data_IF_237357479991
#
_entry.id   IF_237357479991
#
_cell.length_a   1.000
_cell.length_b   1.000
_cell.length_c   1.000
_cell.angle_alpha   90.00
_cell.angle_beta   90.00
_cell.angle_gamma   90.00
#
_symmetry.space_group_name_H-M   'P 1'
#
loop_
_entity.id
_entity.type
_entity.pdbx_description
1 polymer ?
#
# COMPACT_ATOMS: atom_id res chain seq x y z
N UNK A 1 -8.69 8.19 -6.93
CA UNK A 1 -7.71 7.40 -6.47
C UNK A 1 -7.22 8.75 -5.19
N UNK A 2 -6.50 9.72 -5.36
CA UNK A 2 -6.09 10.47 -4.52
C UNK A 2 -6.92 11.70 -3.74
N UNK A 3 -7.99 11.67 -4.14
CA UNK A 3 -9.50 12.27 -3.77
C UNK A 3 -9.99 11.09 -3.03
N UNK A 4 -10.20 10.27 -3.40
CA UNK A 4 -10.70 8.55 -2.90
C UNK A 4 -9.92 8.66 -1.65
N UNK A 5 -8.57 8.77 -1.88
CA UNK A 5 -7.81 8.08 -0.50
C UNK A 5 -7.70 9.42 0.88
N UNK A 6 -8.33 10.10 0.42
CA UNK A 6 -8.12 11.42 1.38
C UNK A 6 -9.76 11.50 2.15
N UNK A 7 -10.40 10.84 1.16
CA UNK A 7 -11.60 10.98 1.47
C UNK A 7 -12.30 9.86 2.76
N UNK A 8 -11.72 8.74 2.83
CA UNK A 8 -11.52 7.20 3.41
C UNK A 8 -10.52 7.82 3.99
N UNK A 9 -9.72 8.98 4.40
CA UNK A 9 -9.34 9.64 5.80
C UNK A 9 -7.80 9.08 5.97
N UNK A 10 -7.49 8.62 4.47
CA UNK A 10 -5.88 7.91 4.11
C UNK A 10 -5.14 9.35 3.19
N UNK A 11 -5.45 10.80 3.89
CA UNK A 11 -4.79 11.70 3.86
C UNK A 11 -3.47 11.65 3.16
N UNK A 12 -2.44 11.06 3.86
CA UNK A 12 -1.18 10.73 3.94
C UNK A 12 -0.70 10.08 2.44
N UNK A 13 -1.49 9.03 1.84
CA UNK A 13 -1.74 8.93 0.69
C UNK A 13 -2.49 9.13 -0.34
N UNK A 14 -2.86 10.32 -0.32
CA UNK A 14 -3.99 10.73 -0.94
C UNK A 14 -3.08 12.56 -1.37
N UNK A 15 -4.26 13.59 -1.09
CA UNK A 15 -3.89 14.64 -1.22
C UNK A 15 -2.44 14.94 -0.66
N UNK A 16 -2.05 14.70 0.60
CA UNK A 16 -0.70 14.62 1.08
C UNK A 16 0.32 14.39 0.50
N UNK A 17 0.53 13.34 -0.73
CA UNK A 17 1.31 13.20 -1.60
C UNK A 17 1.55 13.82 -3.08
N UNK A 18 0.55 14.54 -3.01
CA UNK A 18 0.79 15.82 -4.74
C UNK A 18 1.89 16.35 -4.27
N UNK A 19 1.98 17.63 -3.42
CA UNK A 19 3.39 18.32 -3.76
C UNK A 19 4.90 17.52 -3.72
N UNK A 20 5.01 16.43 -2.83
CA UNK A 20 5.64 15.59 -3.03
C UNK A 20 6.27 15.19 -4.74
N UNK A 21 4.88 14.63 -5.44
CA UNK A 21 4.78 14.43 -6.43
C UNK A 21 5.54 15.25 -7.32
N UNK A 22 4.76 16.42 -7.33
CA UNK A 22 5.10 17.74 -8.29
C UNK A 22 6.87 17.99 -8.00
N UNK A 23 7.50 17.99 -6.91
CA UNK A 23 8.69 18.16 -6.60
C UNK A 23 9.75 17.00 -7.60
N UNK A 24 8.96 15.71 -7.17
CA UNK A 24 9.67 14.47 -8.18
C UNK A 24 9.77 14.99 -9.86
N UNK A 25 8.38 15.12 -10.15
CA UNK A 25 8.38 15.57 -11.43
C UNK A 25 9.26 16.66 -12.28
N UNK A 26 9.06 17.48 -11.51
CA UNK A 26 10.49 18.82 -11.67
C UNK A 26 11.78 18.23 -11.49
N UNK A 27 12.12 17.38 -10.83
CA UNK A 27 13.23 17.01 -11.00
C UNK A 27 13.65 16.28 -11.53
N UNK A 28 12.50 15.57 -12.85
CA UNK A 28 12.56 14.41 -13.84
C UNK A 28 13.31 13.16 -13.13
N UNK A 29 12.87 13.02 -11.81
CA UNK A 29 12.45 11.79 -10.81
C UNK A 29 11.54 11.19 -11.30
N UNK A 30 10.38 11.30 -11.55
CA UNK A 30 9.18 10.86 -12.28
C UNK A 30 9.11 11.42 -13.58
N UNK A 31 8.53 10.79 -14.87
CA UNK A 31 8.02 10.73 -15.68
C UNK A 31 6.58 10.71 -15.79
N UNK A 32 5.87 12.16 -16.18
CA UNK A 32 4.46 12.09 -16.03
C UNK A 32 4.24 11.31 -17.59
N UNK A 33 4.92 11.21 -18.86
CA UNK A 33 4.82 10.98 -19.80
C UNK A 33 5.26 9.07 -20.03
N UNK A 34 5.51 8.58 -19.10
CA UNK A 34 6.22 7.02 -19.49
C UNK A 34 5.18 6.55 -18.94
N UNK A 35 5.31 5.15 -20.03
CA UNK A 35 4.07 4.04 -19.73
C UNK A 35 4.62 2.72 -19.58
N UNK A 36 4.37 2.19 -19.06
CA UNK A 36 4.31 0.48 -19.12
C UNK A 36 4.97 0.01 -20.11
N UNK A 37 6.36 -0.53 -20.30
CA UNK A 37 6.75 -1.40 -21.73
C UNK A 37 6.43 -2.67 -21.42
N UNK A 38 6.13 -3.78 -22.28
CA UNK A 38 6.66 -4.88 -21.80
C UNK A 38 7.58 -5.44 -22.15
N UNK A 39 8.19 -6.08 -21.01
CA UNK A 39 9.55 -6.97 -21.07
C UNK A 39 9.59 -8.42 -21.52
N UNK A 40 8.77 -9.03 -20.40
CA UNK A 40 8.95 -10.68 -20.76
C UNK A 40 7.20 -10.86 -20.70
N UNK A 41 6.83 -11.66 -21.28
CA UNK A 41 5.21 -12.62 -20.80
C UNK A 41 5.83 -14.07 -20.97
N UNK A 42 4.67 -14.64 -19.96
CA UNK A 42 5.11 -15.82 -19.77
C UNK A 42 3.82 -16.92 -19.09
N UNK A 43 2.91 -16.95 -20.32
CA UNK A 43 1.34 -17.15 -20.30
C UNK A 43 0.70 -16.28 -18.87
N UNK A 44 0.57 -16.87 -17.65
CA UNK A 44 -0.01 -16.00 -16.60
C UNK A 44 0.69 -15.25 -16.17
N UNK A 45 1.91 -15.12 -16.27
CA UNK A 45 2.84 -13.78 -15.89
C UNK A 45 3.59 -12.61 -16.75
N UNK A 46 3.31 -11.92 -16.92
CA UNK A 46 4.16 -10.66 -17.32
C UNK A 46 4.58 -9.65 -16.44
N UNK A 47 6.18 -8.88 -17.08
CA UNK A 47 6.80 -8.10 -16.43
C UNK A 47 6.99 -7.04 -17.52
N UNK A 48 6.52 -6.04 -16.98
CA UNK A 48 6.76 -4.17 -17.44
C UNK A 48 7.67 -3.46 -16.96
N UNK A 49 8.45 -2.80 -18.23
CA UNK A 49 9.43 -1.54 -17.32
C UNK A 49 8.53 -0.31 -17.12
N UNK A 50 8.12 0.23 -16.24
CA UNK A 50 7.62 1.29 -15.99
C UNK A 50 8.07 2.66 -16.58
N UNK A 51 9.71 2.58 -16.71
CA UNK A 51 10.08 3.50 -16.59
C UNK A 51 10.02 5.08 -16.52
N UNK A 52 10.40 4.95 -14.82
CA UNK A 52 9.68 5.93 -13.77
C UNK A 52 8.53 7.00 -14.33
N UNK A 53 7.58 5.95 -14.58
CA UNK A 53 6.20 6.67 -15.03
C UNK A 53 5.20 6.92 -13.27
N UNK A 54 4.18 7.06 -13.78
CA UNK A 54 2.89 8.00 -12.59
C UNK A 54 2.90 6.09 -11.67
N UNK A 55 3.09 6.35 -10.75
CA UNK A 55 2.62 4.74 -10.10
C UNK A 55 1.14 4.59 -10.00
N UNK A 56 0.61 5.89 -9.67
CA UNK A 56 -1.23 5.33 -9.49
C UNK A 56 -1.59 4.98 -11.21
N UNK A 57 -1.06 5.43 -12.39
CA UNK A 57 -1.50 5.04 -13.16
C UNK A 57 -1.09 3.99 -13.82
N UNK A 58 0.31 3.21 -13.19
CA UNK A 58 1.07 2.10 -13.51
C UNK A 58 0.49 1.28 -13.02
N UNK A 59 0.08 0.76 -11.57
CA UNK A 59 -0.18 0.38 -10.60
C UNK A 59 -2.08 0.16 -11.25
N UNK A 60 -3.23 0.77 -11.59
CA UNK A 60 -3.82 0.29 -12.50
C UNK A 60 -3.55 -0.38 -13.29
N UNK A 61 -2.47 0.21 -14.16
CA UNK A 61 -2.56 -0.45 -15.58
C UNK A 61 -2.26 -2.24 -15.44
N UNK A 62 -1.26 -2.16 -14.14
CA UNK A 62 -1.11 -3.30 -13.79
C UNK A 62 -2.31 -4.54 -13.18
N UNK A 63 -2.90 -3.92 -12.54
CA UNK A 63 -4.07 -4.75 -11.84
C UNK A 63 -4.71 -4.78 -12.74
N UNK A 64 -5.43 -4.39 -13.99
CA UNK A 64 -6.27 -4.30 -15.25
C UNK A 64 -5.94 -5.63 -15.90
N UNK A 65 -4.19 -5.83 -16.04
CA UNK A 65 -3.88 -6.84 -16.72
C UNK A 65 -3.40 -7.86 -16.18
N UNK A 66 -3.55 -7.65 -14.88
CA UNK A 66 -3.41 -9.16 -14.50
C UNK A 66 -4.66 -9.92 -14.14
N UNK A 67 -6.00 -8.80 -14.01
CA UNK A 67 -6.99 -9.26 -14.20
C UNK A 67 -7.76 -9.98 -15.49
N UNK A 68 -7.06 -9.41 -16.16
CA UNK A 68 -7.13 -9.92 -17.87
C UNK A 68 -6.06 -11.23 -17.87
N UNK A 69 -5.19 -11.51 -17.18
CA UNK A 69 -4.44 -12.79 -17.55
C UNK A 69 -5.33 -13.78 -16.64
N UNK A 70 -5.89 -13.47 -15.60
CA UNK A 70 -6.67 -14.08 -14.61
C UNK A 70 -7.70 -14.30 -15.28
N UNK A 71 -8.65 -13.70 -15.91
CA UNK A 71 -9.67 -14.02 -16.93
C UNK A 71 -9.87 -15.62 -17.91
N UNK A 72 -8.74 -15.34 -18.33
CA UNK A 72 -8.11 -16.83 -19.05
C UNK A 72 -7.92 -17.58 -18.51
N UNK A 73 -6.79 -17.56 -17.55
CA UNK A 73 -6.24 -18.79 -16.90
C UNK A 73 -6.01 -18.88 -15.30
N UNK A 74 -7.54 -18.31 -14.73
CA UNK A 74 -8.04 -18.63 -13.32
C UNK A 74 -6.80 -17.91 -12.56
N UNK A 75 -5.24 -17.26 -13.03
CA UNK A 75 -4.47 -16.98 -12.76
C UNK A 75 -3.68 -16.09 -13.50
N UNK A 76 -3.32 -14.39 -12.83
CA UNK A 76 -2.85 -13.60 -13.61
C UNK A 76 -1.93 -12.82 -12.43
N UNK A 77 -0.73 -12.57 -12.77
CA UNK A 77 -0.03 -11.91 -12.30
C UNK A 77 1.44 -10.76 -12.95
N UNK A 78 1.37 -9.79 -12.90
CA UNK A 78 1.90 -8.53 -12.93
C UNK A 78 3.06 -7.86 -12.42
N UNK A 79 4.05 -7.89 -12.60
CA UNK A 79 5.03 -7.36 -12.35
C UNK A 79 5.58 -6.07 -12.88
N UNK A 80 6.19 -4.98 -12.24
CA UNK A 80 6.07 -4.06 -12.50
C UNK A 80 8.01 -3.05 -11.85
N UNK A 81 8.73 -3.13 -12.93
CA UNK A 81 9.82 -2.47 -12.32
C UNK A 81 9.75 -0.90 -12.64
N UNK A 82 10.96 -0.39 -11.92
CA UNK A 82 10.94 1.26 -12.39
C UNK A 82 10.00 2.31 -12.26
N UNK A 83 8.66 1.86 -11.53
CA UNK A 83 7.45 2.45 -10.87
C UNK A 83 7.88 3.26 -10.08
N UNK A 84 6.93 4.49 -9.51
CA UNK A 84 6.89 5.49 -8.95
C UNK A 84 5.55 4.92 -7.93
N UNK A 85 5.81 5.62 -6.40
CA UNK A 85 5.03 5.27 -5.67
C UNK A 85 3.48 5.24 -6.33
N UNK A 86 2.96 4.23 -5.27
CA UNK A 86 1.22 3.93 -5.55
C UNK A 86 0.14 4.10 -5.31
N UNK A 87 0.67 4.99 -4.16
CA UNK A 87 -0.19 5.94 -3.05
C UNK A 87 -0.95 4.82 -2.09
N UNK A 88 -2.08 4.76 -2.40
CA UNK A 88 -3.10 3.61 -1.26
C UNK A 88 -3.23 2.28 -1.83
N UNK A 89 -2.15 1.28 -1.56
CA UNK A 89 -2.73 -0.08 -1.79
C UNK A 89 -3.92 -0.88 -2.14
N UNK A 90 -4.46 -0.55 -1.05
CA UNK A 90 -6.04 -0.75 -1.04
C UNK A 90 -7.09 -0.22 -2.49
N UNK A 91 -6.58 0.60 -2.73
CA UNK A 91 -7.27 1.07 -3.94
C UNK A 91 -7.43 -0.04 -5.03
N UNK A 92 -6.21 -0.59 -4.96
CA UNK A 92 -6.07 -1.49 -6.37
C UNK A 92 -7.07 -3.27 -5.80
N UNK A 93 -6.84 -2.94 -4.70
CA UNK A 93 -7.68 -4.38 -4.51
C UNK A 93 -8.85 -4.61 -4.58
N UNK A 94 -9.36 -3.20 -3.57
CA UNK A 94 -10.74 -2.64 -3.92
C UNK A 94 -11.33 -2.69 -5.67
N UNK A 95 -10.45 -2.26 -6.37
CA UNK A 95 -10.74 -2.07 -7.39
C UNK A 95 -10.92 -3.73 -8.53
N UNK A 96 -10.03 -4.68 -7.99
CA UNK A 96 -10.22 -5.88 -8.21
C UNK A 96 -11.23 -7.20 -7.27
N UNK A 97 -11.56 -6.83 -6.30
CA UNK A 97 -12.55 -7.37 -5.87
C UNK A 97 -13.94 -7.10 -6.12
N UNK A 98 -13.90 -5.39 -6.37
CA UNK A 98 -15.60 -4.94 -6.69
C UNK A 98 -15.76 -5.83 -8.41
N UNK A 99 -14.75 -6.26 -9.14
CA UNK A 99 -15.07 -6.98 -10.09
C UNK A 99 -14.88 -8.51 -10.14
N UNK A 100 -14.96 -8.48 -9.07
CA UNK A 100 -14.96 -9.91 -8.37
C UNK A 100 -13.44 -10.93 -8.61
N UNK A 101 -12.58 -10.60 -8.55
CA UNK A 101 -10.98 -10.69 -8.95
C UNK A 101 -10.60 -11.13 -7.13
N UNK A 102 -10.11 -12.26 -6.46
CA UNK A 102 -9.10 -12.36 -5.59
C UNK A 102 -7.75 -11.63 -5.65
N UNK A 103 -7.21 -11.04 -4.99
CA UNK A 103 -5.78 -10.29 -4.92
C UNK A 103 -5.13 -10.29 -4.03
N UNK A 104 -3.76 -10.48 -4.57
CA UNK A 104 -2.67 -10.23 -3.54
C UNK A 104 -1.57 -9.48 -4.37
N UNK A 105 -1.15 -8.20 -3.53
CA UNK A 105 -0.27 -7.17 -4.26
C UNK A 105 0.74 -6.70 -3.41
N UNK A 106 1.69 -6.40 -3.21
CA UNK A 106 2.55 -5.90 -2.63
C UNK A 106 3.38 -4.49 -3.37
N UNK A 107 4.32 -3.86 -3.10
CA UNK A 107 5.64 -2.55 -3.45
C UNK A 107 6.67 -2.97 -2.38
N UNK A 108 7.78 -2.77 -2.99
CA UNK A 108 8.86 -2.66 -2.31
C UNK A 108 9.23 -0.86 -2.17
N UNK A 109 10.15 -0.71 -1.72
CA UNK A 109 10.52 0.78 -1.68
C UNK A 109 12.13 1.35 -1.31
N UNK A 110 12.00 2.06 -0.55
CA UNK A 110 13.51 2.69 -0.24
C UNK A 110 13.81 2.52 1.31
N UNK A 111 14.47 2.13 1.50
CA UNK A 111 15.39 1.43 3.61
C UNK A 111 14.69 2.73 3.80
N UNK A 112 13.84 2.34 5.03
CA UNK A 112 12.98 3.35 5.92
C UNK A 112 12.17 2.85 6.87
N UNK A 113 12.94 1.78 7.35
CA UNK A 113 12.75 0.64 8.66
C UNK A 113 13.87 0.40 8.76
N UNK A 114 14.36 0.26 10.42
CA UNK A 114 15.38 -1.15 10.50
C UNK A 114 14.29 -2.38 10.27
N UNK A 115 15.39 -3.22 10.29
CA UNK A 115 15.05 -4.54 10.05
C UNK A 115 15.67 -5.42 11.98
N UNK A 116 14.69 -6.26 11.82
CA UNK A 116 14.83 -7.28 13.62
C UNK A 116 16.31 -6.85 14.09
N UNK A 117 16.60 -6.21 15.11
CA UNK A 117 18.37 -6.40 15.88
C UNK A 117 18.81 -5.10 14.94
N UNK A 118 18.43 -4.52 13.89
CA UNK A 118 19.47 -3.37 13.31
C UNK A 118 18.82 -1.97 13.91
N UNK A 119 19.77 -1.03 13.74
CA UNK A 119 19.50 0.16 14.60
C UNK A 119 19.50 1.16 13.12
N UNK A 120 19.43 1.06 12.18
CA UNK A 120 19.73 1.82 11.16
C UNK A 120 18.92 1.38 10.12
N UNK A 121 17.72 1.94 9.42
CA UNK A 121 16.80 1.65 8.22
C UNK A 121 17.71 0.70 7.09
N UNK A 122 17.37 -0.07 6.59
CA UNK A 122 17.95 -0.92 6.36
C UNK A 122 17.03 -1.95 5.32
N UNK A 123 15.45 -1.96 5.30
CA UNK A 123 14.25 -2.57 4.69
C UNK A 123 13.18 -1.11 4.62
N UNK A 124 12.23 -1.90 3.35
CA UNK A 124 11.14 -0.60 3.61
C UNK A 124 10.29 -1.49 4.00
N UNK A 125 9.50 -0.52 4.06
CA UNK A 125 7.72 -0.74 4.66
C UNK A 125 7.06 -1.62 3.84
N UNK A 126 7.38 -1.71 2.68
CA UNK A 126 6.87 -2.86 2.08
C UNK A 126 5.31 -3.61 2.24
N UNK A 127 4.57 -2.68 2.10
CA UNK A 127 3.24 -2.85 2.09
C UNK A 127 2.94 -3.98 1.33
N UNK A 128 2.00 -5.26 1.84
CA UNK A 128 1.04 -5.90 1.56
C UNK A 128 -0.16 -5.61 1.45
N UNK A 129 -0.83 -6.06 0.29
CA UNK A 129 -2.31 -5.78 0.12
C UNK A 129 -3.06 -7.38 -0.18
N UNK A 130 -4.04 -7.22 0.64
CA UNK A 130 -4.67 -8.77 0.37
C UNK A 130 -6.06 -8.50 0.19
N UNK A 131 -7.25 -8.81 -1.17
CA UNK A 131 -8.27 -8.83 -1.19
C UNK A 131 -9.22 -10.37 -1.86
N UNK A 132 -10.59 -10.32 -1.32
CA UNK A 132 -11.62 -11.66 -1.16
C UNK A 132 -12.46 -10.73 -1.39
N UNK A 133 -13.32 -11.13 -2.67
CA UNK A 133 -14.66 -10.59 -3.12
C UNK A 133 -15.54 -11.25 -1.86
N UNK A 134 -16.85 -10.86 -1.93
CA UNK A 134 -17.87 -11.50 -0.81
C UNK A 134 -19.09 -10.97 -1.57
N UNK A 135 -20.59 -11.25 -1.68
CA UNK A 135 -21.29 -11.38 -2.27
C UNK A 135 -22.44 -10.27 -1.02
N UNK A 136 -22.31 -10.47 0.07
CA UNK A 136 -22.74 -10.00 1.37
C UNK A 136 -21.91 -9.25 2.02
N UNK A 137 -22.62 -7.85 1.97
CA UNK A 137 -21.62 -6.37 2.57
C UNK A 137 -20.35 -6.04 1.89
N UNK A 138 -19.29 -5.41 2.87
CA UNK A 138 -17.81 -5.03 2.24
C UNK A 138 -17.13 -6.11 1.59
N UNK A 139 -16.02 -6.28 0.71
CA UNK A 139 -15.47 -7.29 0.55
C UNK A 139 -14.28 -7.29 1.53
N UNK A 140 -13.23 -8.51 1.96
CA UNK A 140 -12.34 -8.70 2.75
C UNK A 140 -11.29 -7.86 1.85
N UNK A 141 -10.57 -6.78 2.50
CA UNK A 141 -9.05 -6.23 2.45
C UNK A 141 -8.82 -5.84 3.28
N UNK A 142 -7.05 -6.03 3.44
CA UNK A 142 -6.11 -6.10 3.85
C UNK A 142 -4.93 -5.02 3.25
N UNK A 143 -5.14 -4.03 3.79
CA UNK A 143 -3.50 -3.31 3.45
C UNK A 143 -3.14 -2.68 4.58
N UNK A 144 -1.66 -3.24 4.53
CA UNK A 144 -0.93 -2.81 5.70
C UNK A 144 0.54 -2.90 5.23
N UNK A 145 1.09 -1.63 6.25
CA UNK A 145 2.33 -1.93 6.28
C UNK A 145 3.01 -3.02 6.93
N UNK A 146 4.50 -3.21 6.76
CA UNK A 146 5.16 -3.81 7.90
C UNK A 146 6.02 -3.70 8.88
N UNK A 147 5.70 -2.20 9.18
CA UNK A 147 5.79 -1.15 10.57
C UNK A 147 4.24 -1.20 11.31
N UNK A 148 4.70 -1.02 12.60
CA UNK A 148 3.54 -1.13 13.64
C UNK A 148 2.64 0.23 13.27
N UNK A 149 2.82 1.17 12.83
CA UNK A 149 2.50 2.42 12.39
C UNK A 149 3.11 2.69 11.13
N UNK A 150 2.26 2.95 10.28
CA UNK A 150 2.92 4.00 8.98
C UNK A 150 3.60 5.35 9.72
N UNK A 151 4.93 5.89 8.64
CA UNK A 151 5.03 7.64 8.91
C UNK A 151 3.41 8.91 8.79
N UNK A 152 2.67 8.06 8.21
CA UNK A 152 1.42 8.61 8.09
C UNK A 152 0.55 8.80 9.33
N UNK A 153 0.75 7.87 9.71
CA UNK A 153 -0.47 7.62 11.12
C UNK A 153 0.56 8.30 12.27
N UNK A 154 2.30 8.11 12.27
CA UNK A 154 2.99 8.94 13.46
C UNK A 154 2.78 10.58 13.49
N UNK A 155 3.19 10.84 11.71
CA UNK A 155 2.61 12.80 11.81
C UNK A 155 1.62 12.70 12.33
N UNK A 156 0.35 12.29 12.03
CA UNK A 156 -0.89 12.17 12.91
C UNK A 156 -1.14 12.33 14.22
N UNK A 157 -0.55 11.49 14.83
CA UNK A 157 -0.59 11.35 16.32
C UNK A 157 0.59 12.06 17.12
N UNK A 158 1.30 12.71 16.04
CA UNK A 158 2.61 13.93 16.43
C UNK A 158 1.73 15.74 16.76
N UNK A 159 1.08 15.51 15.20
CA UNK A 159 0.22 16.73 14.79
C UNK A 159 -1.02 16.68 16.33
N UNK A 160 -0.84 15.97 16.53
CA UNK A 160 -2.77 16.01 17.23
C UNK A 160 -1.94 15.79 18.96
N UNK A 161 -0.62 16.27 19.23
CA UNK A 161 0.18 15.99 20.67
C UNK A 161 -0.16 14.98 21.29
N UNK A 162 -0.80 13.43 20.26
CA UNK A 162 -0.86 12.24 20.90
C UNK A 162 -0.30 11.51 21.05
N UNK A 163 -0.18 10.20 22.15
CA UNK A 163 0.74 9.01 21.84
C UNK A 163 -0.13 8.24 21.34
N UNK A 164 1.21 7.33 21.01
CA UNK A 164 0.37 5.66 20.11
C UNK A 164 0.27 4.68 21.34
N UNK A 165 -1.08 3.81 20.59
CA UNK A 165 -1.71 2.91 21.46
C UNK A 165 -0.94 2.07 22.09
N UNK A 166 0.30 1.61 21.50
CA UNK A 166 0.94 0.38 21.76
C UNK A 166 2.64 1.15 21.21
N UNK A 167 3.57 0.56 21.48
CA UNK A 167 5.55 1.11 21.15
C UNK A 167 5.19 1.04 19.16
N UNK A 168 5.64 2.03 18.82
CA UNK A 168 5.58 2.35 17.22
C UNK A 168 6.91 2.23 16.90
N UNK A 169 7.65 2.49 17.51
CA UNK A 169 9.14 2.78 17.59
C UNK A 169 10.25 2.46 18.59
N UNK A 170 11.85 3.03 18.12
CA UNK A 170 12.82 3.40 19.03
C UNK A 170 12.76 4.79 19.38
N UNK A 171 13.25 4.90 20.20
CA UNK A 171 13.80 6.50 21.22
C UNK A 171 15.36 6.76 20.54
N UNK A 172 15.61 7.47 20.76
CA UNK A 172 17.35 7.97 20.79
C UNK A 172 18.22 7.42 21.75
N UNK A 173 17.53 6.71 22.78
CA UNK A 173 18.55 5.54 23.19
C UNK A 173 18.26 4.32 23.18
N UNK A 174 17.26 3.72 21.89
CA UNK A 174 17.13 2.63 21.72
C UNK A 174 16.02 1.95 22.20
N UNK A 175 15.17 2.39 23.25
CA UNK A 175 14.16 1.60 23.97
C UNK A 175 12.73 1.87 23.43
N UNK A 176 11.86 0.79 23.09
CA UNK A 176 10.80 0.71 22.74
C UNK A 176 10.07 2.17 23.68
N UNK A 177 9.18 3.18 22.23
CA UNK A 177 8.73 3.94 22.83
C UNK A 177 7.16 4.48 21.95
N UNK A 178 6.07 4.83 22.55
CA UNK A 178 4.97 5.68 21.97
C UNK A 178 4.63 6.83 21.52
N UNK A 179 5.85 7.69 22.14
CA UNK A 179 6.14 9.02 21.55
C UNK A 179 5.85 9.26 19.80
N UNK A 180 5.13 9.28 18.93
CA UNK A 180 5.59 9.54 17.36
C UNK A 180 6.47 10.61 17.46
N UNK A 181 7.13 11.98 18.10
CA UNK A 181 7.91 12.30 17.81
C UNK A 181 9.45 11.78 17.90
N UNK A 182 9.50 11.31 18.77
CA UNK A 182 10.68 10.64 19.13
C UNK A 182 11.35 9.87 17.90
N UNK A 183 10.04 8.63 17.88
CA UNK A 183 10.28 7.61 16.37
C UNK A 183 10.59 8.47 15.17
N UNK A 184 10.00 9.40 15.04
CA UNK A 184 10.27 10.60 13.88
C UNK A 184 11.44 11.23 13.53
N UNK A 185 11.84 11.28 14.70
CA UNK A 185 13.24 11.70 14.87
C UNK A 185 14.55 11.02 15.03
N UNK A 186 14.29 9.56 15.08
CA UNK A 186 15.40 8.27 14.75
C UNK A 186 14.91 7.93 13.63
N UNK A 187 13.48 8.04 12.74
CA UNK A 187 13.33 7.46 11.96
C UNK A 187 13.43 5.75 12.42
N UNK A 188 13.19 4.97 13.63
CA UNK A 188 13.14 3.78 13.89
C UNK A 188 12.18 3.11 14.33
N UNK A 189 11.32 2.64 13.31
CA UNK A 189 10.15 2.23 12.79
C UNK A 189 10.17 1.18 13.64
N UNK A 190 9.56 0.73 14.39
CA UNK A 190 9.15 -0.83 15.02
C UNK A 190 8.18 -1.92 13.77
N UNK A 191 9.14 -3.07 13.44
CA UNK A 191 8.40 -3.98 12.21
C UNK A 191 7.24 -4.31 13.25
N UNK A 192 6.05 -4.76 12.31
CA UNK A 192 4.62 -5.34 13.09
C UNK A 192 5.06 -6.74 13.55
N UNK A 193 4.82 -7.20 14.81
CA UNK A 193 5.16 -8.28 15.36
C UNK A 193 6.91 -8.69 15.56
N UNK A 194 7.46 -7.89 15.78
CA UNK A 194 9.05 -7.71 15.54
C UNK A 194 9.82 -8.67 14.51
N UNK A 195 10.35 -9.76 14.80
CA UNK A 195 10.87 -10.36 13.44
C UNK A 195 10.08 -10.79 12.51
N UNK A 196 8.72 -10.94 12.44
CA UNK A 196 7.79 -11.06 11.94
C UNK A 196 7.67 -10.26 10.42
N UNK A 197 7.11 -9.13 11.15
CA UNK A 197 7.18 -8.13 9.75
C UNK A 197 8.37 -7.39 9.00
N UNK A 198 9.54 -7.83 9.68
CA UNK A 198 10.64 -7.35 9.97
C UNK A 198 11.22 -8.81 8.10
N UNK A 199 10.79 -9.91 8.55
CA UNK A 199 10.74 -10.88 7.70
C UNK A 199 10.34 -11.10 6.29
N UNK A 200 8.99 -10.94 6.93
CA UNK A 200 7.75 -10.46 5.87
C UNK A 200 8.60 -9.35 4.55
N UNK A 201 8.64 -8.19 5.44
CA UNK A 201 9.65 -7.24 4.72
C UNK A 201 10.59 -7.51 3.74
N UNK A 202 11.48 -7.92 4.14
CA UNK A 202 12.68 -8.71 3.37
C UNK A 202 12.19 -9.39 2.51
N UNK A 203 11.24 -10.41 2.51
CA UNK A 203 10.97 -11.60 1.19
C UNK A 203 10.09 -10.58 0.63
N UNK A 204 9.46 -9.39 0.76
CA UNK A 204 8.32 -9.02 -0.48
C UNK A 204 9.15 -8.15 -1.14
N UNK A 205 10.41 -7.31 -0.77
CA UNK A 205 11.41 -6.95 -1.46
C UNK A 205 12.14 -7.78 -2.21
N UNK A 206 12.61 -9.26 -2.05
CA UNK A 206 13.70 -9.81 -2.71
C UNK A 206 12.62 -10.79 -3.81
N UNK A 207 11.74 -10.99 -3.53
CA UNK A 207 10.44 -11.73 -4.27
C UNK A 207 9.68 -10.63 -5.24
N UNK A 208 9.66 -9.61 -5.11
CA UNK A 208 8.94 -8.40 -5.95
C UNK A 208 10.16 -7.57 -6.79
N UNK A 209 11.50 -7.39 -6.33
CA UNK A 209 12.83 -7.05 -7.28
C UNK A 209 12.77 -8.22 -8.03
N UNK A 210 12.99 -9.72 -7.70
CA UNK A 210 13.33 -11.14 -8.35
C UNK A 210 11.97 -10.85 -9.31
N UNK A 211 10.73 -11.25 -9.48
CA UNK A 211 9.76 -10.99 -10.06
C UNK A 211 9.77 -9.99 -11.28
N UNK A 212 9.64 -8.79 -10.70
CA UNK A 212 10.04 -7.65 -11.49
C UNK A 212 11.05 -7.53 -12.40
N UNK A 213 12.40 -7.91 -11.81
CA UNK A 213 13.22 -8.33 -12.57
C UNK A 213 13.80 -6.62 -12.84
N UNK A 214 13.88 -5.87 -11.05
CA UNK A 214 14.03 -5.03 -11.10
C UNK A 214 15.06 -4.71 -9.55
N UNK A 215 14.94 -3.69 -9.27
CA UNK A 215 15.58 -3.20 -7.56
C UNK A 215 14.95 -3.37 -6.60
N UNK A 216 16.26 -4.45 -5.39
CA UNK A 216 15.26 -4.24 -4.16
C UNK A 216 16.11 -3.12 -3.33
N UNK A 217 15.51 -3.15 -2.32
CA UNK A 217 15.46 -1.66 -1.27
C UNK A 217 17.02 -1.27 -1.82
N UNK A 218 17.86 -1.51 -1.30
CA UNK A 218 19.01 -1.36 -1.41
C UNK A 218 19.82 -0.85 -2.45
N UNK A 219 19.57 -1.02 -3.62
CA UNK A 219 19.54 -0.52 -5.19
C UNK A 219 18.67 0.73 -5.39
N UNK A 220 17.42 0.40 -5.11
CA UNK A 220 17.17 2.05 -4.55
C UNK A 220 17.16 2.89 -4.07
N UNK A 221 17.86 2.60 -2.50
CA UNK A 221 18.63 3.51 -1.80
C UNK A 221 19.62 4.68 -2.58
N UNK A 222 20.45 3.71 -3.51
CA UNK A 222 21.44 3.99 -4.04
C UNK A 222 21.01 4.88 -5.41
N UNK A 223 19.97 5.21 -6.12
CA UNK A 223 19.50 5.66 -7.10
C UNK A 223 19.42 7.42 -6.73
N UNK A 224 19.05 7.70 -5.50
CA UNK A 224 18.99 9.09 -4.81
C UNK A 224 17.89 9.73 -5.31
N UNK A 225 16.88 9.19 -6.04
CA UNK A 225 15.56 9.85 -6.59
C UNK A 225 14.14 9.82 -5.70
N UNK A 226 14.75 10.06 -4.39
CA UNK A 226 13.49 10.55 -3.08
C UNK A 226 12.79 8.89 -3.05
N UNK A 227 11.79 9.27 -2.08
CA UNK A 227 10.37 8.40 -1.80
C UNK A 227 9.74 7.63 -2.93
N UNK A 228 10.19 6.57 -2.63
CA UNK A 228 9.56 5.55 -3.88
C UNK A 228 9.56 5.43 -5.36
N UNK A 229 10.69 6.02 -5.46
CA UNK A 229 11.07 6.46 -6.96
C UNK A 229 11.70 4.93 -7.30
N UNK A 230 11.67 4.07 -8.44
CA UNK A 230 12.44 2.74 -8.81
C UNK A 230 11.94 1.89 -8.39
N UNK A 231 10.39 1.84 -7.77
CA UNK A 231 9.65 0.35 -7.15
C UNK A 231 9.76 -0.76 -7.93
N UNK A 232 9.52 -1.73 -7.28
CA UNK A 232 9.19 -2.86 -7.76
C UNK A 232 7.69 -3.00 -7.38
N UNK A 233 6.52 -3.42 -8.00
CA UNK A 233 5.53 -3.85 -7.79
C UNK A 233 4.82 -4.75 -8.67
N UNK A 234 4.46 -5.92 -7.63
CA UNK A 234 3.34 -7.10 -8.26
C UNK A 234 1.99 -7.05 -7.85
N UNK A 235 1.72 -8.00 -9.04
CA UNK A 235 0.01 -7.33 -8.50
C UNK A 235 -0.27 -9.32 -9.10
N UNK A 236 -0.93 -10.11 -8.27
CA UNK A 236 -1.24 -11.48 -8.31
C UNK A 236 -2.83 -11.48 -8.16
N UNK A 237 -3.35 -11.55 -8.86
CA UNK A 237 -4.97 -12.04 -9.25
C UNK A 237 -5.21 -13.19 -9.57
N UNK A 238 -6.64 -13.42 -9.05
CA UNK A 238 -7.25 -14.77 -9.26
C UNK A 238 -8.59 -14.73 -9.59
N UNK A 239 -9.22 -15.23 -10.48
CA UNK A 239 -10.47 -15.52 -10.66
C UNK A 239 -11.42 -16.53 -10.24
N UNK A 240 -11.75 -16.43 -9.65
CA UNK A 240 -12.92 -17.39 -8.73
C UNK A 240 -13.71 -18.15 -9.72
N UNK A 241 -14.26 -17.76 -10.44
CA UNK A 241 -15.23 -18.65 -11.66
C UNK A 241 -14.10 -19.41 -12.31
N UNK A 242 -12.74 -19.81 -12.28
CA UNK A 242 -11.87 -21.19 -12.43
C UNK A 242 -11.38 -21.79 -11.72
N UNK A 243 -11.84 -21.33 -10.12
CA UNK A 243 -11.79 -22.81 -8.81
C UNK A 243 -12.82 -23.17 -8.61
N UNK A 244 -14.03 -23.25 -7.76
CA UNK A 244 -14.90 -23.39 -7.41
C UNK A 244 -16.73 -23.08 -7.81
N UNK A 245 -16.18 -21.63 -8.75
CA UNK A 245 -17.38 -21.19 -8.83
C UNK A 245 -17.19 -19.44 -8.17
N UNK A 246 -18.24 -18.73 -8.82
CA UNK A 246 -17.86 -17.28 -8.32
C UNK A 246 -18.77 -17.43 -6.33
N UNK A 247 -20.22 -17.91 -6.55
CA UNK A 247 -20.80 -18.39 -5.74
C UNK A 247 -20.44 -19.08 -4.50
N UNK A 248 -19.09 -20.17 -4.92
CA UNK A 248 -18.86 -20.77 -3.65
C UNK A 248 -18.02 -19.93 -2.84
N UNK A 249 -17.22 -19.01 -4.04
CA UNK A 249 -15.91 -18.45 -3.52
C UNK A 249 -16.51 -17.47 -2.67
N UNK A 250 -17.23 -17.16 -2.99
CA UNK A 250 -18.06 -15.42 -1.66
C UNK A 250 -18.79 -15.85 -0.90
N UNK A 251 -19.58 -16.87 -0.68
CA UNK A 251 -20.05 -18.00 0.27
C UNK A 251 -18.96 -18.42 1.48
N UNK A 252 -17.59 -18.85 1.32
CA UNK A 252 -16.27 -18.81 2.17
C UNK A 252 -16.18 -17.23 2.67
N UNK A 253 -16.14 -16.57 1.62
CA UNK A 253 -15.33 -15.53 2.48
C UNK A 253 -16.70 -14.61 3.65
N UNK A 254 -17.70 -14.82 2.93
CA UNK A 254 -19.02 -14.44 3.91
C UNK A 254 -19.13 -15.33 5.16
N UNK A 255 -18.82 -16.49 5.12
CA UNK A 255 -19.16 -17.21 6.20
C UNK A 255 -17.78 -16.98 7.34
N UNK A 256 -16.35 -16.82 6.54
CA UNK A 256 -15.41 -15.99 7.04
C UNK A 256 -16.17 -14.66 8.23
N UNK A 257 -16.53 -13.93 7.22
CA UNK A 257 -17.16 -12.60 8.10
C UNK A 257 -18.42 -13.00 9.26
N UNK A 258 -18.94 -13.58 8.15
CA UNK A 258 -20.05 -13.79 9.86
C UNK A 258 -19.69 -14.09 11.01
N UNK A 259 -18.77 -15.28 10.60
CA UNK A 259 -18.18 -15.72 11.91
C UNK A 259 -17.52 -14.68 12.52
N UNK A 260 -16.55 -13.80 12.56
CA UNK A 260 -15.77 -12.84 13.10
C UNK A 260 -16.81 -11.69 13.43
N UNK A 261 -18.05 -11.82 12.59
CA UNK A 261 -18.97 -10.43 13.37
C UNK A 261 -19.51 -11.20 14.37
N UNK A 262 -20.10 -12.77 14.24
CA UNK A 262 -20.78 -13.31 15.64
C UNK A 262 -20.29 -13.45 16.88
N UNK A 263 -18.32 -12.91 16.38
CA UNK A 263 -17.54 -13.43 18.33
C UNK A 263 -17.87 -12.44 19.45
N UNK A 264 -17.72 -12.93 20.60
CA UNK A 264 -18.15 -11.86 21.47
C UNK A 264 -16.98 -10.49 21.84
N UNK A 265 -17.58 -9.50 21.53
CA UNK A 265 -16.52 -8.38 22.05
C UNK A 265 -16.01 -8.38 22.93
N UNK A 266 -14.41 -8.43 23.39
CA UNK A 266 -13.89 -8.08 24.59
C UNK A 266 -14.24 -6.36 25.11
N UNK A 267 -14.68 -5.28 24.48
CA UNK A 267 -15.10 -4.34 24.56
C UNK A 267 -16.22 -4.12 23.61
N UNK A 268 -17.15 -4.16 24.12
CA UNK A 268 -18.76 -3.32 23.76
C UNK A 268 -18.33 -1.93 22.45
N UNK A 269 -17.33 -1.45 23.07
CA UNK A 269 -17.33 -0.12 21.76
C UNK A 269 -16.73 -0.50 20.86
N UNK A 270 -15.82 -1.68 20.92
CA UNK A 270 -14.69 -2.12 19.91
C UNK A 270 -15.28 -3.83 19.54
N UNK A 271 -16.00 -3.84 18.69
CA UNK A 271 -16.31 -5.05 18.44
C UNK A 271 -15.53 -5.81 17.75
N UNK A 272 -15.47 -6.96 17.42
CA UNK A 272 -14.63 -7.60 16.34
C UNK A 272 -14.67 -7.30 14.93
N UNK A 273 -14.49 -6.82 14.16
CA UNK A 273 -15.03 -6.47 12.48
C UNK A 273 -13.70 -7.11 11.24
N UNK A 274 -14.21 -8.06 10.33
CA UNK A 274 -13.59 -8.42 9.04
C UNK A 274 -12.75 -6.98 8.54
N UNK A 275 -11.31 -7.59 8.25
CA UNK A 275 -10.44 -6.73 7.01
C UNK A 275 -11.25 -5.77 6.49
N UNK A 276 -10.79 -4.57 5.93
CA UNK A 276 -11.99 -3.93 5.44
C UNK A 276 -13.03 -3.02 5.75
N UNK A 277 -13.50 -3.51 7.15
CA UNK A 277 -14.55 -2.93 7.29
C UNK A 277 -13.92 -1.49 7.90
N UNK A 278 -15.18 -0.46 7.49
CA UNK A 278 -14.56 0.44 7.83
C UNK A 278 -13.68 1.68 7.32
N UNK A 279 -12.96 0.93 6.19
CA UNK A 279 -11.85 1.32 6.13
C UNK A 279 -12.27 2.56 4.59
N UNK A 280 -12.99 2.86 4.27
CA UNK A 280 -14.03 3.38 2.97
C UNK A 280 -15.32 3.60 3.55
N UNK A 281 -15.68 4.43 4.81
CA UNK A 281 -16.45 4.80 5.68
C UNK A 281 -17.44 5.99 4.78
N UNK A 282 -16.23 6.87 4.26
CA UNK A 282 -16.89 8.44 3.29
C UNK A 282 -17.04 7.83 1.56
N UNK A 283 -17.29 6.75 1.47
CA UNK A 283 -17.12 6.29 -0.03
C UNK A 283 -18.05 7.10 -0.60
N UNK A 284 -19.65 6.86 -0.59
CA UNK A 284 -20.24 7.85 -0.58
C UNK A 284 -20.71 9.07 -0.55
N UNK A 285 -19.49 9.71 -0.17
CA UNK A 285 -19.38 10.96 0.20
C UNK A 285 -18.47 11.87 -1.44
N UNK A 286 -19.38 13.12 -1.77
CA UNK A 286 -18.77 13.76 -2.49
C UNK A 286 -17.96 15.24 -2.30
N UNK A 287 -17.98 15.51 -1.02
CA UNK A 287 -17.03 16.36 -0.45
C UNK A 287 -15.95 15.60 0.48
N UNK A 288 -14.88 16.38 -0.01
CA UNK A 288 -13.27 15.76 1.02
C UNK A 288 -12.69 16.45 2.10
N UNK A 289 -12.67 16.04 3.16
CA UNK A 289 -12.39 17.40 4.28
C UNK A 289 -10.80 17.21 3.85
N UNK A 290 -10.08 18.55 3.73
CA UNK A 290 -8.64 18.70 3.51
C UNK A 290 -8.32 19.76 4.43
N UNK A 291 -6.97 19.64 5.02
CA UNK A 291 -5.77 20.92 5.77
C UNK A 291 -5.73 22.05 4.98
N UNK A 292 -6.01 23.10 5.84
CA UNK A 292 -6.09 24.82 4.69
C UNK A 292 -4.69 24.88 4.46
N UNK A 293 -3.93 23.99 5.24
CA UNK A 293 -2.37 24.45 4.91
C UNK A 293 -1.89 23.94 3.74
N UNK A 294 -2.41 22.76 3.92
CA UNK A 294 -1.81 21.73 2.91
C UNK A 294 -2.99 22.37 1.37
N UNK A 295 -4.00 22.73 1.14
CA UNK A 295 -5.10 22.92 0.25
C UNK A 295 -4.35 24.16 -0.35
N UNK A 296 -3.74 25.30 0.75
CA UNK A 296 -3.33 26.48 0.07
C UNK A 296 -1.70 26.17 -1.10
N UNK A 297 -1.23 25.18 -0.02
CA UNK A 297 0.16 24.75 -1.26
C UNK A 297 -0.16 23.60 -2.33
N UNK A 298 -1.12 23.31 -2.37
CA UNK A 298 -1.30 22.66 -3.92
C UNK A 298 -2.42 23.69 -4.66
N UNK A 299 -3.01 24.71 -4.42
CA UNK A 299 -3.58 26.00 -4.54
C UNK A 299 -2.44 26.39 -5.74
N UNK A 300 -1.29 26.98 -4.67
CA UNK A 300 0.00 27.69 -4.82
C UNK A 300 0.65 27.09 -6.47
N UNK A 301 0.80 25.63 -6.04
CA UNK A 301 1.61 24.62 -6.89
C UNK A 301 0.53 24.49 -8.61
N UNK A 302 -0.63 24.57 -8.55
CA UNK A 302 -1.52 24.90 -9.27
C UNK A 302 -1.73 26.10 -10.12
N UNK A 303 -1.28 27.28 -9.10
CA UNK A 303 -0.90 28.53 -9.74
C UNK A 303 0.42 28.96 -10.95
N UNK A 304 1.45 27.65 -10.58
CA UNK A 304 3.02 27.66 -10.56
C UNK A 304 3.10 28.69 -10.13
N UNK A 305 3.51 28.91 -9.09
CA UNK A 305 3.73 29.68 -7.93
C UNK A 305 4.40 29.20 -6.94
#
# INVERSE_FOLDING_TARGET
MHSESTRDGVASHGIGRIPRLIEFIQRGWVDPRAKPSLVQALSTLEVYDAGFGLGVPNALFATERAMALAATNGLGIVALRDTSHWMRGGSYAWHAVEQGFAAIMWTNTESVMPAWGAKDPCIGNNPLVMGVPRSNGPSLVLDMAQSQFSYGALNRAAAAGEQLSVDGGFDATGRPSRDPEAILATRRLLPAGHWKGSGLAILLDALGAMLAQGRPSHRIDSIKRGSGSGCCQVFMLFDPTHLGGRDACEAIADGIAAHIDASAALDPQRPPRPPGAGSRRDAGSTHVAVDESLWREVKRLAAGT
#
